data_IF_180676791087
#
_entry.id   IF_180676791087
#
_cell.length_a   1.000
_cell.length_b   1.000
_cell.length_c   1.000
_cell.angle_alpha   90.00
_cell.angle_beta   90.00
_cell.angle_gamma   90.00
#
_symmetry.space_group_name_H-M   'P 1'
#
loop_
_entity.id
_entity.type
_entity.pdbx_description
1 polymer ?
#
# COMPACT_ATOMS: atom_id res chain seq x y z
N UNK A 1 -18.88 64.14 -24.36
CA UNK A 1 -18.29 62.98 -25.16
C UNK A 1 -17.32 62.90 -24.01
N UNK A 2 -17.72 61.44 -24.02
CA UNK A 2 -16.98 60.32 -23.58
C UNK A 2 -17.08 58.86 -23.63
N UNK A 3 -16.81 58.29 -24.96
CA UNK A 3 -16.76 56.96 -25.64
C UNK A 3 -15.85 56.04 -24.39
N UNK A 4 -16.58 55.50 -23.86
CA UNK A 4 -16.03 54.10 -23.52
C UNK A 4 -16.79 52.64 -24.44
N UNK A 5 -15.78 52.43 -25.26
CA UNK A 5 -16.25 51.22 -26.06
C UNK A 5 -15.66 49.83 -24.90
N UNK A 6 -16.53 49.49 -24.74
CA UNK A 6 -16.40 48.42 -23.77
C UNK A 6 -16.94 47.13 -24.95
N UNK A 7 -15.75 46.74 -25.84
CA UNK A 7 -16.04 45.72 -26.77
C UNK A 7 -15.94 44.20 -25.88
N UNK A 8 -17.40 43.01 -25.88
CA UNK A 8 -17.47 42.13 -25.40
C UNK A 8 -15.81 40.97 -25.98
N UNK A 9 -15.19 41.26 -24.62
CA UNK A 9 -14.51 39.72 -25.30
C UNK A 9 -15.32 38.41 -25.37
N UNK A 10 -15.03 37.54 -26.25
CA UNK A 10 -15.40 36.68 -26.42
C UNK A 10 -15.41 35.66 -25.69
N UNK A 11 -16.38 35.51 -24.51
CA UNK A 11 -16.17 33.92 -23.57
C UNK A 11 -16.07 33.10 -24.78
N UNK A 12 -14.97 32.24 -24.43
CA UNK A 12 -14.70 30.79 -25.36
C UNK A 12 -16.08 30.59 -25.34
N UNK A 13 -16.47 29.94 -26.34
CA UNK A 13 -17.54 28.85 -26.09
C UNK A 13 -16.55 27.59 -25.74
N UNK A 14 -17.40 26.66 -24.72
CA UNK A 14 -16.49 25.24 -23.79
C UNK A 14 -16.65 24.45 -25.56
N UNK A 15 -15.97 25.23 -26.43
CA UNK A 15 -15.75 24.01 -27.29
C UNK A 15 -15.65 22.35 -26.60
N UNK A 16 -16.78 21.27 -27.24
CA UNK A 16 -16.81 20.34 -26.67
C UNK A 16 -15.40 19.69 -27.02
N UNK A 17 -14.68 20.10 -26.19
CA UNK A 17 -13.13 18.98 -26.54
C UNK A 17 -13.40 17.33 -25.95
N UNK A 18 -13.47 17.18 -27.74
CA UNK A 18 -13.95 16.05 -27.32
C UNK A 18 -13.03 14.82 -26.32
N UNK A 19 -14.19 14.14 -25.44
CA UNK A 19 -14.25 13.47 -24.64
C UNK A 19 -13.58 12.17 -24.70
N UNK A 20 -12.30 11.86 -25.10
CA UNK A 20 -11.49 10.76 -25.23
C UNK A 20 -11.91 10.31 -23.77
N UNK A 21 -13.05 9.20 -23.99
CA UNK A 21 -12.77 8.73 -22.32
C UNK A 21 -11.90 8.39 -21.75
N UNK A 22 -12.02 8.88 -20.60
CA UNK A 22 -10.67 8.77 -19.84
C UNK A 22 -10.16 7.23 -19.49
N UNK A 23 -9.29 6.68 -20.07
CA UNK A 23 -8.99 5.30 -19.94
C UNK A 23 -8.86 4.66 -18.78
N UNK A 24 -9.57 3.65 -18.47
CA UNK A 24 -9.52 2.93 -17.31
C UNK A 24 -8.31 3.06 -16.21
N UNK A 25 -7.26 3.28 -16.95
CA UNK A 25 -5.94 3.67 -16.57
C UNK A 25 -6.34 4.91 -15.72
N UNK A 26 -6.29 5.76 -16.39
CA UNK A 26 -6.19 6.90 -15.97
C UNK A 26 -6.89 6.86 -14.94
N UNK A 27 -8.14 6.51 -14.30
CA UNK A 27 -8.86 6.37 -13.48
C UNK A 27 -7.78 5.65 -11.89
N UNK A 28 -7.79 7.01 -11.33
CA UNK A 28 -6.78 6.27 -9.96
C UNK A 28 -7.57 5.09 -9.26
N UNK A 29 -8.75 5.13 -9.12
CA UNK A 29 -10.20 4.30 -8.37
C UNK A 29 -9.94 3.72 -8.71
N UNK A 30 -9.83 2.93 -10.35
CA UNK A 30 -10.01 1.66 -11.08
C UNK A 30 -8.73 1.21 -10.70
N UNK A 31 -7.37 1.61 -10.49
CA UNK A 31 -6.45 1.29 -10.56
C UNK A 31 -6.10 0.70 -9.04
N UNK A 32 -6.31 1.69 -7.99
CA UNK A 32 -6.35 0.78 -6.57
C UNK A 32 -7.04 -0.31 -6.54
N UNK A 33 -8.34 -0.63 -6.90
CA UNK A 33 -9.23 -1.82 -7.31
C UNK A 33 -8.51 -2.89 -8.10
N UNK A 34 -8.34 -2.52 -8.78
CA UNK A 34 -8.04 -3.60 -10.23
C UNK A 34 -6.35 -3.83 -8.96
N UNK A 35 -5.63 -3.15 -8.68
CA UNK A 35 -4.62 -3.52 -7.80
C UNK A 35 -5.19 -4.30 -6.52
N UNK A 36 -5.62 -3.95 -6.03
CA UNK A 36 -6.17 -4.47 -4.87
C UNK A 36 -6.89 -5.92 -5.28
N UNK A 37 -7.88 -6.10 -5.83
CA UNK A 37 -8.61 -7.27 -6.34
C UNK A 37 -7.17 -8.35 -6.50
N UNK A 38 -6.20 -8.37 -7.29
CA UNK A 38 -5.03 -9.64 -7.74
C UNK A 38 -4.19 -9.81 -6.87
N UNK A 39 -3.86 -8.80 -5.87
CA UNK A 39 -2.99 -8.69 -5.01
C UNK A 39 -3.42 -9.41 -3.41
N UNK A 40 -4.50 -9.19 -3.51
CA UNK A 40 -5.42 -10.27 -2.77
C UNK A 40 -5.34 -11.72 -2.58
N UNK A 41 -5.15 -11.92 -3.98
CA UNK A 41 -5.71 -13.52 -4.16
C UNK A 41 -4.27 -13.87 -4.78
N UNK A 42 -3.03 -13.18 -4.78
CA UNK A 42 -1.66 -13.48 -4.91
C UNK A 42 -1.30 -13.40 -3.28
N UNK A 43 -1.70 -12.50 -2.85
CA UNK A 43 -1.47 -13.05 -1.01
C UNK A 43 -1.88 -13.92 -0.36
N UNK A 44 -3.30 -13.81 -1.08
CA UNK A 44 -3.94 -15.32 -0.08
C UNK A 44 -3.29 -16.96 -0.50
N UNK A 45 -3.24 -16.60 -1.24
CA UNK A 45 -2.22 -18.39 -2.50
C UNK A 45 -0.89 -18.60 -1.98
N UNK A 46 -0.09 -17.27 -1.30
CA UNK A 46 0.97 -17.79 -1.03
C UNK A 46 0.81 -17.66 0.97
N UNK A 47 0.28 -17.35 1.40
CA UNK A 47 -0.64 -17.67 2.46
C UNK A 47 -0.89 -19.04 3.22
N UNK A 48 -1.93 -19.73 1.82
CA UNK A 48 -2.35 -20.59 1.42
C UNK A 48 -0.90 -22.03 1.57
N UNK A 49 -0.22 -21.65 1.03
CA UNK A 49 1.00 -22.73 0.99
C UNK A 49 2.11 -22.47 1.50
N UNK A 50 2.28 -21.49 2.72
CA UNK A 50 3.22 -21.45 4.38
C UNK A 50 1.87 -21.72 5.46
N UNK A 51 0.80 -21.41 5.60
CA UNK A 51 -0.05 -21.61 6.78
C UNK A 51 -0.82 -22.89 6.26
N UNK A 52 -1.24 -23.41 5.21
CA UNK A 52 -2.21 -24.35 4.63
C UNK A 52 -3.52 -23.78 4.56
N UNK A 53 -4.51 -24.17 3.56
CA UNK A 53 -5.60 -24.08 3.31
C UNK A 53 -6.69 -23.76 4.50
N UNK A 54 -6.67 -24.23 5.22
CA UNK A 54 -7.56 -23.62 6.53
C UNK A 54 -7.75 -22.62 6.56
N UNK A 55 -9.09 -22.38 7.37
CA UNK A 55 -9.46 -20.75 7.65
C UNK A 55 -8.26 -20.45 8.57
N UNK A 56 -7.85 -19.02 8.40
CA UNK A 56 -6.95 -18.37 8.68
C UNK A 56 -6.60 -18.24 10.32
N UNK A 57 -7.97 -17.62 10.91
CA UNK A 57 -8.52 -18.17 12.32
C UNK A 57 -7.61 -19.71 13.25
N UNK A 58 -7.90 -20.53 12.37
CA UNK A 58 -7.29 -22.14 13.34
C UNK A 58 -5.48 -21.55 12.74
N UNK A 59 -5.50 -21.38 11.90
CA UNK A 59 -3.94 -21.96 11.61
C UNK A 59 -2.65 -20.83 11.99
N UNK A 60 -3.43 -19.79 11.86
CA UNK A 60 -1.88 -18.49 12.32
C UNK A 60 -2.92 -17.39 13.26
N UNK A 61 -1.58 -17.66 14.30
CA UNK A 61 -1.91 -16.82 15.73
C UNK A 61 -0.99 -15.48 15.76
N UNK A 62 -1.78 -14.50 15.15
CA UNK A 62 -1.34 -13.30 15.20
C UNK A 62 0.11 -12.86 16.43
N UNK A 63 1.94 -12.42 15.72
CA UNK A 63 2.57 -11.93 17.44
C UNK A 63 1.85 -10.98 18.09
N UNK A 64 2.39 -11.58 19.71
CA UNK A 64 2.20 -10.07 20.33
C UNK A 64 3.59 -9.47 19.97
N UNK A 65 3.07 -8.03 19.51
CA UNK A 65 4.00 -6.69 18.84
C UNK A 65 3.88 -6.05 19.87
N UNK A 66 5.49 -5.61 20.51
CA UNK A 66 6.02 -4.86 21.52
C UNK A 66 6.31 -3.95 21.21
N UNK A 67 6.34 -2.35 21.68
CA UNK A 67 6.61 -0.90 21.59
C UNK A 67 7.82 -1.16 22.27
N UNK A 68 9.27 -0.81 21.43
CA UNK A 68 10.62 -0.73 22.14
C UNK A 68 10.88 1.05 21.94
N UNK A 69 10.02 1.62 21.87
CA UNK A 69 10.23 2.95 21.55
C UNK A 69 10.51 4.04 22.71
N UNK A 70 11.58 4.20 23.05
CA UNK A 70 11.82 5.15 24.50
C UNK A 70 10.52 6.26 25.09
N UNK A 71 9.60 5.97 25.90
CA UNK A 71 8.24 6.65 26.44
C UNK A 71 8.65 8.09 26.53
N UNK A 72 8.51 8.75 25.85
CA UNK A 72 9.20 10.21 25.87
C UNK A 72 8.53 11.48 26.86
N UNK A 73 7.75 10.88 27.67
CA UNK A 73 7.20 11.78 28.90
C UNK A 73 7.09 11.32 30.45
N UNK A 74 7.59 12.00 31.13
CA UNK A 74 8.06 11.50 32.76
C UNK A 74 7.94 10.20 33.16
N UNK A 75 9.33 9.89 32.28
CA UNK A 75 9.61 8.37 33.31
C UNK A 75 10.45 8.61 34.71
N UNK A 76 10.73 7.31 35.05
CA UNK A 76 11.26 7.50 36.28
C UNK A 76 12.45 7.05 36.08
N UNK A 77 13.70 7.19 36.53
CA UNK A 77 14.95 7.18 35.98
C UNK A 77 14.83 5.56 36.24
N UNK A 78 14.16 4.66 36.73
CA UNK A 78 14.02 3.16 36.58
C UNK A 78 13.46 3.12 35.16
N UNK A 79 12.84 3.45 34.24
CA UNK A 79 11.93 2.98 33.22
C UNK A 79 13.00 3.74 31.94
N UNK A 80 13.85 4.54 32.61
CA UNK A 80 14.65 5.19 31.64
C UNK A 80 16.21 3.97 31.51
N UNK A 81 16.35 3.32 32.02
CA UNK A 81 17.39 2.52 32.54
C UNK A 81 16.83 0.69 32.26
N UNK A 82 15.96 0.88 32.58
CA UNK A 82 14.62 -0.40 32.34
C UNK A 82 13.23 -0.25 31.45
N UNK A 83 13.19 0.09 30.12
CA UNK A 83 11.81 0.43 29.36
C UNK A 83 11.24 -0.60 29.32
N UNK A 84 10.16 -0.87 30.50
CA UNK A 84 8.87 -1.77 30.19
C UNK A 84 7.80 -1.19 28.62
N UNK A 85 8.58 -2.56 27.85
CA UNK A 85 8.10 -2.05 26.84
C UNK A 85 6.20 -2.56 26.56
N UNK A 86 5.85 -1.41 25.92
CA UNK A 86 4.53 -1.55 25.70
C UNK A 86 3.50 -2.51 24.74
N UNK A 87 2.65 -2.94 25.28
CA UNK A 87 2.14 -4.10 23.87
C UNK A 87 1.25 -3.02 23.10
N UNK A 88 1.56 -3.40 21.83
CA UNK A 88 0.65 -2.64 20.71
C UNK A 88 -1.02 -3.31 20.11
N UNK A 89 -1.91 -2.99 20.65
CA UNK A 89 -2.78 -3.64 20.26
C UNK A 89 -3.74 -2.59 18.91
N UNK A 90 -3.14 -1.44 18.87
CA UNK A 90 -3.61 -0.22 17.80
C UNK A 90 -3.29 -0.85 16.07
N UNK A 91 -4.03 -0.48 15.41
CA UNK A 91 -3.16 -0.94 13.59
C UNK A 91 -2.01 -0.13 13.69
N UNK A 92 -0.93 -0.77 13.15
CA UNK A 92 0.07 -0.24 12.74
C UNK A 92 -0.27 0.73 11.55
N UNK A 93 -1.00 1.15 10.77
CA UNK A 93 -1.75 2.29 10.13
C UNK A 93 -1.97 3.50 10.60
N UNK A 94 -2.19 3.69 12.02
CA UNK A 94 -2.85 3.98 13.29
C UNK A 94 -1.98 4.59 14.46
N UNK A 95 -0.89 3.99 14.34
CA UNK A 95 0.03 4.87 14.44
C UNK A 95 0.84 5.87 14.51
N UNK A 96 0.95 6.75 14.87
CA UNK A 96 1.50 8.75 14.47
C UNK A 96 3.08 8.33 13.81
N UNK A 97 3.28 6.68 13.94
CA UNK A 97 4.56 6.88 13.24
C UNK A 97 4.71 6.41 11.72
N UNK A 98 5.81 7.32 11.13
CA UNK A 98 5.75 7.13 9.55
C UNK A 98 6.54 5.80 8.47
N UNK A 99 7.30 5.31 10.00
CA UNK A 99 8.26 4.72 10.00
C UNK A 99 8.17 3.34 11.12
N UNK A 100 7.76 1.90 10.84
CA UNK A 100 7.54 0.90 12.01
C UNK A 100 9.36 -0.18 11.76
N UNK A 101 9.77 -0.15 12.58
CA UNK A 101 10.60 -1.31 12.37
C UNK A 101 10.16 -3.24 13.06
N UNK A 102 10.08 -4.03 12.57
CA UNK A 102 10.01 -5.16 13.52
C UNK A 102 11.36 -5.79 13.25
N UNK A 103 11.44 -5.80 14.76
CA UNK A 103 12.41 -6.43 15.14
C UNK A 103 12.25 -7.58 16.33
N UNK A 104 12.91 -8.70 15.26
CA UNK A 104 12.78 -10.39 16.18
C UNK A 104 13.95 -11.22 15.53
N UNK A 105 14.14 -12.39 16.17
CA UNK A 105 14.57 -13.27 15.82
C UNK A 105 14.33 -14.20 14.85
N UNK A 106 15.66 -14.35 14.38
CA UNK A 106 14.94 -15.85 12.71
C UNK A 106 14.44 -16.87 13.10
N UNK A 107 13.25 -16.81 12.23
CA UNK A 107 12.21 -17.87 12.12
C UNK A 107 10.66 -17.62 13.39
N UNK A 108 10.99 -16.04 13.71
CA UNK A 108 9.89 -15.64 14.69
C UNK A 108 8.16 -15.11 13.52
N UNK A 109 8.67 -15.78 12.31
CA UNK A 109 7.40 -15.58 11.54
C UNK A 109 6.87 -14.05 10.91
N UNK A 110 8.26 -13.29 11.02
CA UNK A 110 8.26 -11.98 10.56
C UNK A 110 7.06 -11.62 9.20
N UNK A 111 8.35 -12.12 8.69
CA UNK A 111 7.60 -12.41 6.89
C UNK A 111 6.02 -12.48 6.45
N UNK A 112 5.64 -13.85 7.27
CA UNK A 112 4.51 -14.41 7.19
C UNK A 112 3.51 -13.20 8.22
N UNK A 113 3.77 -12.55 8.73
CA UNK A 113 2.74 -11.43 9.50
C UNK A 113 2.90 -10.58 8.64
N UNK A 114 3.71 -9.62 8.49
CA UNK A 114 3.78 -9.11 7.36
C UNK A 114 2.87 -9.37 5.68
N UNK A 115 2.67 -10.71 5.59
CA UNK A 115 1.87 -11.03 4.30
C UNK A 115 0.68 -11.72 4.69
N UNK A 116 0.35 -11.84 6.27
CA UNK A 116 -0.85 -11.70 6.89
C UNK A 116 -1.63 -10.59 7.32
N UNK A 117 -0.96 -9.45 7.48
CA UNK A 117 -1.31 -8.17 7.52
C UNK A 117 -1.24 -7.41 6.46
N UNK A 118 -0.65 -7.67 5.24
CA UNK A 118 -1.06 -7.75 3.75
C UNK A 118 -2.59 -7.83 3.87
N UNK A 119 -2.41 -9.30 3.70
CA UNK A 119 -4.11 -9.55 3.17
C UNK A 119 -4.97 -9.26 4.28
N UNK A 120 -4.90 -8.58 5.18
CA UNK A 120 -5.98 -7.64 6.67
C UNK A 120 -6.08 -6.32 5.68
N UNK A 121 -5.45 -5.73 5.22
CA UNK A 121 -5.00 -4.27 4.60
C UNK A 121 -6.20 -4.46 3.48
N UNK A 122 -6.18 -5.88 2.30
CA UNK A 122 -6.55 -5.67 1.21
C UNK A 122 -7.77 -6.33 1.43
N UNK A 123 -8.65 -6.60 2.53
CA UNK A 123 -9.79 -7.11 2.93
C UNK A 123 -10.83 -5.44 2.93
N UNK A 124 -10.35 -4.67 4.59
CA UNK A 124 -10.32 -3.77 4.63
C UNK A 124 -10.24 -3.00 3.34
N UNK A 125 -11.55 -1.39 4.16
CA UNK A 125 -11.80 -0.50 2.58
C UNK A 125 -10.27 0.36 3.01
N UNK A 126 -9.96 0.66 1.20
CA UNK A 126 -8.68 1.35 1.16
C UNK A 126 -8.27 2.85 1.78
N UNK A 127 -7.38 2.75 3.06
CA UNK A 127 -7.02 3.81 3.56
C UNK A 127 -7.00 5.47 2.84
N UNK A 128 -7.27 6.32 2.96
CA UNK A 128 -7.24 7.20 2.02
C UNK A 128 -5.91 7.96 1.80
N UNK A 129 -5.05 7.88 2.36
CA UNK A 129 -3.59 8.30 2.06
C UNK A 129 -3.04 6.77 1.34
N UNK A 130 -3.36 5.94 2.61
CA UNK A 130 -2.08 4.54 1.97
C UNK A 130 -3.10 3.29 1.38
N UNK A 131 -4.02 3.63 0.17
CA UNK A 131 -4.22 2.75 -0.64
C UNK A 131 -4.37 1.44 -1.08
N UNK A 132 -2.66 1.68 -1.27
CA UNK A 132 -1.94 0.52 -2.20
C UNK A 132 -1.09 0.00 -0.83
N UNK A 133 -1.35 -1.52 -0.63
CA UNK A 133 -0.45 -2.26 0.48
C UNK A 133 0.55 -3.02 -0.54
N UNK A 134 1.88 -2.78 -0.51
CA UNK A 134 3.11 -3.17 -1.48
C UNK A 134 4.07 -3.76 -0.13
N UNK A 135 3.85 -5.34 -0.99
CA UNK A 135 5.44 -6.04 -0.07
C UNK A 135 6.16 -6.13 -1.04
N UNK A 136 7.60 -5.53 0.11
CA UNK A 136 8.85 -6.05 -1.06
C UNK A 136 9.68 -6.32 -0.33
N UNK A 137 10.39 -7.59 -0.77
CA UNK A 137 11.38 -8.67 -0.14
C UNK A 137 12.61 -7.70 -0.66
N UNK A 138 13.73 -6.69 0.03
CA UNK A 138 14.71 -6.47 -0.39
C UNK A 138 16.22 -7.26 -0.23
N UNK A 139 16.19 -8.82 0.31
CA UNK A 139 16.62 -9.56 -0.46
C UNK A 139 16.56 -10.07 -2.19
N UNK A 140 15.59 -9.52 -2.73
CA UNK A 140 15.76 -9.77 -4.28
C UNK A 140 16.51 -8.40 -5.27
N UNK A 141 17.11 -7.44 -4.31
CA UNK A 141 17.63 -6.43 -4.62
C UNK A 141 19.74 -6.47 -5.10
N UNK A 142 19.59 -6.63 -6.20
CA UNK A 142 21.00 -6.74 -6.59
C UNK A 142 22.03 -5.69 -5.68
N UNK A 143 22.79 -6.11 -5.25
CA UNK A 143 23.71 -5.15 -4.45
C UNK A 143 24.45 -4.14 -4.98
N UNK A 144 24.58 -2.79 -4.16
CA UNK A 144 24.98 -1.53 -5.53
C UNK A 144 23.88 -0.75 -5.98
N UNK A 145 22.55 -1.48 -5.72
CA UNK A 145 21.75 -0.87 -6.55
C UNK A 145 20.83 0.17 -5.57
N UNK A 146 20.37 1.82 -6.02
CA UNK A 146 20.20 2.96 -5.72
C UNK A 146 18.51 2.79 -5.74
N UNK A 147 18.02 3.78 -4.78
CA UNK A 147 16.80 4.56 -4.66
C UNK A 147 16.06 4.32 -5.63
N UNK A 148 16.60 4.41 -6.94
CA UNK A 148 15.92 4.56 -8.32
C UNK A 148 15.48 3.76 -8.88
N UNK A 149 16.49 2.69 -8.95
CA UNK A 149 15.99 1.26 -9.29
C UNK A 149 15.06 0.29 -8.42
N UNK A 150 14.96 0.60 -7.33
CA UNK A 150 13.77 0.38 -6.57
C UNK A 150 12.47 0.83 -6.26
N UNK A 151 12.47 2.11 -6.61
CA UNK A 151 10.94 2.77 -7.66
C UNK A 151 10.67 1.66 -8.73
N UNK A 152 11.55 2.16 -9.36
CA UNK A 152 11.06 1.36 -10.88
C UNK A 152 10.87 -0.40 -10.81
N UNK A 153 11.48 -0.95 -9.81
CA UNK A 153 10.98 -2.08 -9.11
C UNK A 153 9.65 -2.18 -8.65
N UNK A 154 9.39 -1.43 -7.94
CA UNK A 154 8.26 -1.33 -7.37
C UNK A 154 6.92 -0.40 -8.38
N UNK A 155 7.48 0.16 -9.36
CA UNK A 155 6.13 0.62 -10.61
C UNK A 155 5.72 -0.81 -11.27
N UNK A 156 7.26 -1.22 -11.75
CA UNK A 156 7.06 -2.48 -12.47
C UNK A 156 6.15 -3.51 -11.89
N UNK A 157 6.48 -3.84 -10.61
CA UNK A 157 5.41 -4.80 -9.64
C UNK A 157 3.77 -4.50 -9.95
N UNK A 158 3.71 -3.53 -9.39
CA UNK A 158 2.36 -2.74 -9.51
C UNK A 158 1.77 -3.07 -10.79
N UNK A 159 2.42 -2.14 -11.92
CA UNK A 159 1.95 -2.58 -13.28
C UNK A 159 1.52 -4.03 -13.54
N UNK A 160 2.87 -4.99 -13.13
CA UNK A 160 2.20 -6.09 -13.57
C UNK A 160 1.34 -6.93 -13.12
N UNK A 161 0.75 -6.63 -11.36
CA UNK A 161 -0.34 -6.96 -10.93
C UNK A 161 -1.85 -6.57 -11.51
N UNK A 162 -1.82 -4.95 -12.27
CA UNK A 162 -2.55 -4.69 -12.86
C UNK A 162 -3.14 -4.86 -14.07
N UNK A 163 -1.88 -5.22 -15.30
CA UNK A 163 -2.16 -5.75 -16.32
C UNK A 163 -2.59 -7.47 -16.67
N UNK A 164 -2.41 -7.93 -15.12
CA UNK A 164 -3.44 -9.18 -14.97
C UNK A 164 -4.91 -9.07 -15.26
N UNK A 165 -5.15 -7.97 -15.37
CA UNK A 165 -6.97 -7.55 -15.71
C UNK A 165 -6.87 -7.80 -16.88
N UNK A 166 -5.95 -7.24 -17.59
CA UNK A 166 -6.03 -7.61 -19.73
C UNK A 166 -5.73 -9.00 -19.58
N UNK A 167 -5.47 -10.39 -19.04
CA UNK A 167 -5.56 -11.11 -19.11
C UNK A 167 -6.38 -12.33 -18.97
N UNK A 168 -7.71 -11.41 -17.86
CA UNK A 168 -8.36 -12.13 -17.46
C UNK A 168 -9.73 -11.60 -18.08
N UNK A 169 -9.79 -10.62 -18.49
CA UNK A 169 -10.48 -9.76 -19.18
C UNK A 169 -10.09 -9.10 -20.64
N UNK A 170 -9.97 -10.44 -21.42
CA UNK A 170 -9.55 -10.02 -23.13
C UNK A 170 -10.34 -8.35 -23.70
N UNK A 171 -11.26 -8.45 -23.40
CA UNK A 171 -11.77 -6.93 -24.05
C UNK A 171 -11.17 -5.64 -23.66
N UNK A 172 -10.04 -5.82 -22.23
CA UNK A 172 -9.71 -4.34 -21.76
C UNK A 172 -8.47 -4.22 -22.76
N UNK A 173 -7.86 -2.96 -23.37
CA UNK A 173 -6.86 -2.71 -23.89
C UNK A 173 -6.07 -1.55 -22.85
N UNK A 174 -5.30 -2.60 -22.47
CA UNK A 174 -3.90 -1.44 -21.39
C UNK A 174 -2.82 -1.45 -21.69
N UNK A 175 -2.22 0.05 -21.72
CA UNK A 175 -1.23 -0.16 -22.78
C UNK A 175 -0.06 -0.20 -21.51
N UNK A 176 1.28 -0.59 -21.71
CA UNK A 176 2.60 -0.40 -20.73
C UNK A 176 2.94 1.18 -20.83
#
# INVERSE_FOLDING_TARGET
>A
MNETNELPVPIPEDDESALVGARLEESREWVINTYRKHQKVQTAQWLDMVLGKQARDKTYIPPIMLDTNPIRHRQSIQEQVFPAPRIIHEDLLMTDHMKIVLEADYGMGKTTFLKYYQERLLEQEPHPVYSIPLYFNLSLLPEGTGIAQFMESIHQEILCVILNEAQIDTTLELNE
#
